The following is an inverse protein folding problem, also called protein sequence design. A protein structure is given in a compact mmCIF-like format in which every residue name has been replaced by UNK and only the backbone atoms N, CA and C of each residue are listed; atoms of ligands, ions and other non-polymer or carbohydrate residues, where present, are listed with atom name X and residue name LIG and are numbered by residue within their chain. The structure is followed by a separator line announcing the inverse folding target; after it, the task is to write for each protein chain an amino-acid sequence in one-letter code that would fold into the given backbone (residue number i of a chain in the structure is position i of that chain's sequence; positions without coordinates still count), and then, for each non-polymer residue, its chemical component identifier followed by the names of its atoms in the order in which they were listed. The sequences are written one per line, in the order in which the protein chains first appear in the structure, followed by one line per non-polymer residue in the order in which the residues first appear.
data_IF_033558448924
#
_entry.id   IF_033558448924
#
_cell.length_a   1.000
_cell.length_b   1.000
_cell.length_c   1.000
_cell.angle_alpha   90.00
_cell.angle_beta   90.00
_cell.angle_gamma   90.00
#
_symmetry.space_group_name_H-M   'P 1'
#
loop_
_entity.id
_entity.type
_entity.pdbx_description
1 polymer ?
#
# COMPACT_ATOMS: atom_id res chain seq x y z
N UNK A 1 15.62 18.73 12.81
CA UNK A 1 16.51 18.24 11.43
C UNK A 1 16.28 20.05 10.68
N UNK A 2 17.71 20.60 10.93
CA UNK A 2 17.94 21.98 10.79
C UNK A 2 19.23 21.63 9.50
N UNK A 3 18.97 21.77 8.01
CA UNK A 3 19.89 22.02 7.23
C UNK A 3 20.55 20.64 6.09
N UNK A 4 19.24 19.65 6.08
CA UNK A 4 19.25 18.89 5.41
C UNK A 4 18.28 19.57 3.30
N UNK A 5 18.80 19.60 2.54
CA UNK A 5 17.68 19.56 1.45
C UNK A 5 17.33 18.56 1.30
N UNK A 6 15.94 18.44 1.25
CA UNK A 6 14.79 17.22 0.74
C UNK A 6 14.65 17.38 -0.40
N UNK A 7 15.40 16.47 -1.67
CA UNK A 7 14.85 16.65 -2.78
C UNK A 7 13.84 16.04 -3.01
N UNK A 8 13.22 16.41 -4.57
CA UNK A 8 12.44 15.70 -5.07
C UNK A 8 12.63 13.83 -5.17
N UNK A 9 13.34 13.57 -5.53
CA UNK A 9 13.99 12.40 -5.71
C UNK A 9 13.80 11.63 -4.32
N UNK A 10 14.12 11.78 -3.19
CA UNK A 10 13.90 11.64 -1.65
C UNK A 10 12.27 11.25 -1.44
N UNK A 11 11.60 12.74 -2.02
CA UNK A 11 10.29 12.28 -2.09
C UNK A 11 9.63 11.39 -2.61
N UNK A 12 9.95 10.71 -3.54
CA UNK A 12 9.54 9.83 -4.53
C UNK A 12 9.31 8.66 -4.43
N UNK A 13 11.06 8.59 -3.95
CA UNK A 13 11.58 7.04 -3.42
C UNK A 13 10.84 7.03 -2.07
N UNK A 14 10.48 7.38 -1.06
CA UNK A 14 9.78 7.61 -0.13
C UNK A 14 8.04 7.29 -0.38
N UNK A 15 7.71 7.78 -1.00
CA UNK A 15 6.22 7.95 -1.18
C UNK A 15 5.55 7.71 -2.79
N UNK A 16 6.27 6.51 -3.35
CA UNK A 16 6.17 5.68 -4.14
C UNK A 16 4.99 4.30 -3.73
N UNK A 17 4.27 4.78 -4.05
CA UNK A 17 3.05 2.98 -3.99
C UNK A 17 3.53 1.85 -5.00
N UNK A 18 4.22 1.27 -4.00
CA UNK A 18 4.86 -0.33 -4.49
C UNK A 18 3.44 -1.01 -4.63
N UNK A 19 3.22 -1.87 -5.80
CA UNK A 19 1.78 -2.02 -5.65
C UNK A 19 1.91 -3.84 -5.63
N UNK A 20 2.76 -4.33 -6.18
CA UNK A 20 3.51 -5.79 -5.55
C UNK A 20 3.47 -6.06 -4.07
N UNK A 21 4.06 -5.06 -3.70
CA UNK A 21 4.63 -5.36 -2.36
C UNK A 21 3.48 -5.13 -1.19
N UNK A 22 2.72 -4.13 -1.61
CA UNK A 22 1.71 -3.86 -0.70
C UNK A 22 0.39 -4.88 -0.54
N UNK A 23 0.50 -5.58 -1.73
CA UNK A 23 -0.58 -6.95 -2.46
C UNK A 23 0.18 -8.11 -1.46
N UNK A 24 1.52 -8.21 -1.16
CA UNK A 24 2.00 -9.41 -0.64
C UNK A 24 1.70 -8.79 1.17
N UNK A 25 2.11 -7.60 1.58
CA UNK A 25 1.74 -7.27 2.87
C UNK A 25 0.42 -7.66 2.70
N UNK A 26 -0.39 -7.13 2.05
CA UNK A 26 -2.17 -7.74 2.40
C UNK A 26 -1.79 -9.30 2.86
N UNK A 27 -1.59 -9.99 1.57
CA UNK A 27 -1.97 -11.59 1.96
C UNK A 27 -0.95 -12.10 2.97
N UNK A 28 -0.03 -11.64 3.85
CA UNK A 28 0.72 -11.57 4.74
C UNK A 28 0.04 -11.28 6.04
N UNK A 29 -0.29 -9.69 6.35
CA UNK A 29 -1.52 -9.81 7.30
C UNK A 29 -2.69 -10.60 7.27
N UNK A 30 -3.28 -11.11 6.24
CA UNK A 30 -4.68 -11.92 6.43
C UNK A 30 -4.24 -13.20 6.34
N UNK A 31 -3.41 -13.68 6.88
CA UNK A 31 -2.83 -15.18 6.79
C UNK A 31 -2.45 -14.95 8.07
N UNK A 32 -2.18 -14.00 8.77
CA UNK A 32 -1.93 -13.99 10.52
C UNK A 32 -2.87 -13.86 11.20
N UNK A 33 -3.91 -13.38 11.31
CA UNK A 33 -5.30 -12.85 11.42
C UNK A 33 -6.16 -13.90 11.04
N UNK A 34 -5.99 -14.19 10.02
CA UNK A 34 -6.88 -15.90 10.36
C UNK A 34 -5.92 -17.18 11.10
N UNK A 35 -4.85 -17.23 11.09
CA UNK A 35 -4.25 -18.63 12.07
C UNK A 35 -3.80 -18.00 13.23
N UNK A 36 -3.88 -16.49 13.84
CA UNK A 36 -3.14 -16.36 15.23
C UNK A 36 -4.16 -15.67 15.92
N UNK A 37 -5.06 -15.03 15.86
CA UNK A 37 -5.81 -14.22 16.18
C UNK A 37 -7.29 -15.00 16.13
N UNK A 38 -8.38 -15.66 16.96
CA UNK A 38 -9.27 -16.07 17.66
C UNK A 38 -10.66 -14.90 17.41
N UNK A 39 -9.97 -14.00 17.70
CA UNK A 39 -10.92 -12.75 18.27
C UNK A 39 -10.82 -11.66 16.45
N UNK A 40 -10.74 -11.68 15.99
CA UNK A 40 -10.38 -11.00 14.23
C UNK A 40 -11.67 -10.42 14.10
N UNK A 41 -12.13 -9.19 14.19
CA UNK A 41 -13.23 -8.69 13.71
C UNK A 41 -13.42 -8.90 11.82
N UNK A 42 -14.89 -9.43 11.80
CA UNK A 42 -15.08 -9.84 10.27
C UNK A 42 -14.49 -8.33 9.48
N UNK A 43 -14.76 -7.21 9.89
CA UNK A 43 -14.42 -6.20 9.01
C UNK A 43 -13.44 -6.08 8.93
N UNK A 44 -12.22 -6.34 9.60
CA UNK A 44 -10.62 -6.44 9.19
C UNK A 44 -10.83 -7.04 7.75
N UNK A 45 -11.24 -8.12 7.12
CA UNK A 45 -11.13 -8.84 6.00
C UNK A 45 -11.92 -7.98 4.95
N UNK A 46 -12.69 -7.33 5.27
CA UNK A 46 -13.42 -6.37 4.22
C UNK A 46 -12.95 -5.31 3.99
N UNK A 47 -11.98 -4.58 4.97
CA UNK A 47 -10.93 -3.43 4.59
C UNK A 47 -9.82 -3.85 3.70
N UNK A 48 -8.99 -5.03 4.14
CA UNK A 48 -8.09 -5.71 3.62
C UNK A 48 -8.63 -5.69 2.56
N UNK A 49 -9.60 -6.60 1.66
CA UNK A 49 -10.42 -6.94 0.35
C UNK A 49 -10.34 -5.63 -0.52
N UNK A 50 -11.12 -4.63 0.36
CA UNK A 50 -10.74 -3.49 -0.65
C UNK A 50 -9.97 -2.61 -0.56
N UNK A 51 -8.87 -3.00 0.59
CA UNK A 51 -7.59 -2.47 -0.21
C UNK A 51 -6.94 -3.01 -1.26
N UNK A 52 -7.25 -4.60 -1.36
CA UNK A 52 -6.25 -5.11 -2.29
C UNK A 52 -7.05 -4.43 -3.74
N UNK A 53 -8.25 -4.55 -3.88
CA UNK A 53 -9.52 -4.29 -4.98
C UNK A 53 -8.78 -2.58 -5.50
N UNK A 54 -8.65 -1.53 -4.81
CA UNK A 54 -7.67 -0.36 -4.58
C UNK A 54 -6.65 0.17 -5.77
N UNK A 55 -5.50 -1.36 -5.32
CA UNK A 55 -4.05 -1.71 -5.88
C UNK A 55 -4.23 -2.25 -7.01
N UNK A 56 -4.85 -3.16 -7.13
CA UNK A 56 -5.39 -3.88 -8.27
C UNK A 56 -5.47 -2.70 -9.72
N UNK A 57 -6.50 -1.80 -9.55
CA UNK A 57 -7.07 -1.21 -10.31
C UNK A 57 -5.90 0.28 -10.26
N UNK A 58 -5.25 0.43 -9.53
CA UNK A 58 -4.25 1.79 -9.41
C UNK A 58 -3.47 1.14 -10.15
N UNK A 59 -2.87 -0.29 -9.91
CA UNK A 59 -1.84 -1.34 -11.01
C UNK A 59 -2.28 -1.02 -12.27
N UNK A 60 -3.68 -1.15 -12.89
CA UNK A 60 -4.39 -1.31 -14.25
C UNK A 60 -4.25 0.28 -14.87
N UNK A 61 -3.83 1.20 -14.06
CA UNK A 61 -4.05 2.80 -14.59
C UNK A 61 -2.83 3.26 -14.19
N UNK A 62 -1.94 2.71 -13.38
CA UNK A 62 -0.51 3.52 -13.08
C UNK A 62 0.87 2.60 -13.80
N UNK A 63 0.07 1.10 -13.31
CA UNK A 63 1.60 0.34 -13.18
C UNK A 63 2.30 -0.05 -12.16
N UNK A 64 3.15 -1.21 -11.81
CA UNK A 64 3.59 -1.62 -10.48
C UNK A 64 4.25 -0.89 -9.70
N UNK A 65 4.59 0.54 -10.12
CA UNK A 65 5.41 1.50 -9.08
C UNK A 65 4.80 2.85 -8.90
N UNK A 66 3.72 3.45 -8.41
CA UNK A 66 3.43 4.73 -8.83
C UNK A 66 4.04 6.14 -7.92
N UNK A 67 4.05 6.53 -8.26
CA UNK A 67 4.83 8.26 -7.93
C UNK A 67 3.81 9.10 -7.40
N UNK A 68 3.80 9.43 -6.29
CA UNK A 68 2.94 10.61 -5.61
C UNK A 68 1.83 11.56 -6.14
N UNK A 69 2.85 11.81 -7.67
CA UNK A 69 2.30 12.76 -8.33
C UNK A 69 0.65 12.03 -9.51
N UNK A 70 1.32 10.81 -9.50
CA UNK A 70 -0.27 10.32 -10.63
C UNK A 70 -0.88 10.80 -9.78
N UNK A 71 -1.64 10.89 -8.56
CA UNK A 71 -3.17 11.50 -7.84
C UNK A 71 -3.18 12.82 -8.04
N UNK A 72 -2.41 13.13 -8.09
CA UNK A 72 -2.85 15.05 -7.99
C UNK A 72 -3.97 15.17 -8.58
N UNK A 73 -5.07 16.30 -8.37
CA UNK A 73 -6.22 16.37 -8.86
C UNK A 73 -5.68 17.74 -9.91
#
# INVERSE_FOLDING_TARGET
MLGKAYSKEDYDKQFTIRVPENLAKIERVQRFYQENVSDTPIELFGILYLQRERLLEARKRFGDYILPESFEE
#
